data_IF_512741647532
#
_entry.id   IF_512741647532
#
_cell.length_a   1.000
_cell.length_b   1.000
_cell.length_c   1.000
_cell.angle_alpha   90.00
_cell.angle_beta   90.00
_cell.angle_gamma   90.00
#
_symmetry.space_group_name_H-M   'P 1'
#
loop_
_entity.id
_entity.type
_entity.pdbx_description
1 polymer ?
#
# COMPACT_ATOMS: atom_id res chain seq x y z
N UNK A 1 10.43 -31.26 -18.51
CA UNK A 1 9.79 -31.53 -17.41
C UNK A 1 9.71 -30.29 -16.17
N UNK A 2 11.03 -30.18 -15.98
CA UNK A 2 11.45 -29.27 -14.86
C UNK A 2 11.66 -28.02 -15.06
N UNK A 3 11.85 -27.40 -16.04
CA UNK A 3 11.67 -25.48 -16.50
C UNK A 3 10.35 -25.50 -16.38
N UNK A 4 9.22 -26.06 -16.82
CA UNK A 4 8.18 -25.94 -17.18
C UNK A 4 6.96 -25.61 -15.40
N UNK A 5 7.32 -26.62 -14.70
CA UNK A 5 6.91 -26.81 -13.35
C UNK A 5 7.62 -25.93 -12.68
N UNK A 6 8.48 -25.45 -12.58
CA UNK A 6 9.62 -24.52 -12.21
C UNK A 6 9.11 -22.69 -12.17
N UNK A 7 8.59 -22.68 -13.59
CA UNK A 7 7.85 -21.96 -14.25
C UNK A 7 6.67 -21.92 -13.83
N UNK A 8 5.63 -22.59 -14.04
CA UNK A 8 4.22 -23.02 -13.04
C UNK A 8 4.23 -22.31 -11.50
N UNK A 9 5.45 -22.89 -10.85
CA UNK A 9 5.40 -22.84 -9.45
C UNK A 9 5.82 -21.44 -9.22
N UNK A 10 6.72 -20.32 -10.26
CA UNK A 10 7.00 -19.10 -10.37
C UNK A 10 5.74 -18.11 -10.06
N UNK A 11 5.07 -18.76 -11.16
CA UNK A 11 3.93 -18.19 -11.75
C UNK A 11 2.58 -17.89 -10.58
N UNK A 12 2.74 -19.48 -9.74
CA UNK A 12 1.96 -19.70 -8.71
C UNK A 12 2.17 -18.70 -7.26
N UNK A 13 3.35 -18.42 -7.37
CA UNK A 13 3.98 -17.80 -6.26
C UNK A 13 3.51 -16.26 -6.31
N UNK A 14 3.79 -15.53 -7.52
CA UNK A 14 3.04 -14.47 -7.72
C UNK A 14 2.06 -14.22 -7.65
N UNK A 15 0.74 -15.05 -7.85
CA UNK A 15 -0.58 -14.47 -7.67
C UNK A 15 -1.16 -13.60 -6.18
N UNK A 16 -1.68 -12.66 -6.54
CA UNK A 16 -1.93 -12.17 -5.54
C UNK A 16 -3.61 -13.23 -5.13
N UNK A 17 -3.63 -13.05 -4.08
CA UNK A 17 -5.04 -13.78 -3.50
C UNK A 17 -6.06 -13.00 -2.99
N UNK A 18 -7.84 -13.15 -3.54
CA UNK A 18 -8.63 -12.39 -3.36
C UNK A 18 -8.72 -11.43 -1.78
N UNK A 19 -8.68 -12.77 -0.65
CA UNK A 19 -8.46 -12.41 0.57
C UNK A 19 -6.99 -11.55 0.67
N UNK A 20 -6.37 -11.70 0.70
CA UNK A 20 -5.42 -10.97 1.26
C UNK A 20 -5.70 -9.60 0.44
N UNK A 21 -6.45 -9.06 -1.11
CA UNK A 21 -6.50 -8.07 -1.08
C UNK A 21 -7.32 -7.46 -0.50
N UNK A 22 -8.28 -7.98 -0.10
CA UNK A 22 -9.84 -7.25 1.01
C UNK A 22 -9.39 -7.17 1.92
N UNK A 23 -8.37 -8.30 2.36
CA UNK A 23 -7.69 -7.83 3.99
C UNK A 23 -6.65 -6.12 4.21
N UNK A 24 -6.56 -6.24 2.73
CA UNK A 24 -5.33 -5.16 3.00
C UNK A 24 -6.29 -4.15 2.28
N UNK A 25 -7.52 -4.31 1.77
CA UNK A 25 -8.38 -2.83 1.01
C UNK A 25 -9.02 -2.60 2.65
N UNK A 26 -9.42 -3.37 2.94
CA UNK A 26 -10.52 -2.51 4.44
C UNK A 26 -9.49 -2.23 5.58
N UNK A 27 -8.80 -2.60 5.48
CA UNK A 27 -7.29 -2.52 6.71
C UNK A 27 -6.84 -0.94 6.31
N UNK A 28 -6.43 -0.69 5.12
CA UNK A 28 -6.14 0.35 4.38
C UNK A 28 -7.03 1.89 4.78
N UNK A 29 -8.30 1.30 4.60
CA UNK A 29 -9.20 2.29 4.52
C UNK A 29 -9.92 2.66 6.09
N UNK A 30 -9.21 1.75 7.32
CA UNK A 30 -9.53 1.71 8.65
C UNK A 30 -8.08 2.82 8.93
N UNK A 31 -6.90 2.97 8.65
CA UNK A 31 -5.63 3.44 8.23
C UNK A 31 -5.79 4.69 8.21
N UNK A 32 -6.61 4.87 6.53
CA UNK A 32 -6.43 6.17 6.20
C UNK A 32 -7.83 7.35 7.33
N UNK A 33 -8.90 6.87 7.21
CA UNK A 33 -9.71 7.57 8.03
C UNK A 33 -8.96 7.48 9.67
N UNK A 34 -8.28 6.78 10.18
CA UNK A 34 -7.19 6.93 11.60
C UNK A 34 -6.92 8.04 11.02
N UNK A 35 -6.27 8.58 10.28
CA UNK A 35 -4.89 9.35 10.54
C UNK A 35 -5.28 10.41 9.55
N UNK A 36 -6.50 10.51 8.98
CA UNK A 36 -7.00 11.66 8.45
C UNK A 36 -8.36 12.21 9.73
N UNK A 37 -8.86 11.58 10.57
CA UNK A 37 -9.01 12.11 11.81
C UNK A 37 -8.32 12.46 13.12
N UNK A 38 -6.89 12.11 12.78
CA UNK A 38 -5.97 12.38 13.37
C UNK A 38 -5.61 13.87 12.98
N UNK A 39 -4.98 13.99 11.79
CA UNK A 39 -5.11 15.08 11.01
C UNK A 39 -6.27 16.47 11.30
N UNK A 40 -7.46 15.92 11.45
CA UNK A 40 -8.02 17.23 11.78
C UNK A 40 -8.18 17.54 12.89
N UNK A 41 -7.79 16.45 14.05
CA UNK A 41 -7.54 16.91 15.67
C UNK A 41 -6.03 17.98 15.37
N UNK A 42 -5.27 17.66 15.22
CA UNK A 42 -4.32 18.52 14.71
C UNK A 42 -4.37 19.99 14.09
N UNK A 43 -5.39 19.84 13.91
CA UNK A 43 -5.93 21.31 13.08
C UNK A 43 -6.92 22.00 13.76
N UNK A 44 -7.27 21.52 14.87
CA UNK A 44 -8.39 21.92 15.71
C UNK A 44 -9.60 21.60 15.65
N UNK A 45 -9.66 20.52 14.98
CA UNK A 45 -11.22 20.39 14.59
C UNK A 45 -11.15 18.56 15.81
N UNK A 46 -11.64 18.86 16.72
CA UNK A 46 -11.65 17.85 17.95
C UNK A 46 -13.18 16.93 17.14
N UNK A 47 -13.75 16.94 16.58
CA UNK A 47 -14.48 16.03 15.76
C UNK A 47 -13.97 14.94 15.50
N UNK A 48 -12.87 15.20 14.73
CA UNK A 48 -11.84 14.06 14.51
C UNK A 48 -12.40 13.21 13.30
N UNK A 49 -13.05 13.88 12.37
CA UNK A 49 -13.80 13.85 11.29
C UNK A 49 -12.49 12.89 10.11
N UNK A 50 -12.80 11.66 9.97
CA UNK A 50 -11.73 11.12 9.39
C UNK A 50 -12.67 10.82 8.06
N UNK A 51 -11.32 10.86 6.81
CA UNK A 51 -12.34 10.75 5.34
C UNK A 51 -11.71 9.76 4.46
N UNK A 52 -11.65 8.90 3.92
CA UNK A 52 -11.21 7.99 2.47
C UNK A 52 -12.50 7.92 1.36
N UNK A 53 -11.93 7.10 0.37
CA UNK A 53 -12.27 6.97 -0.69
C UNK A 53 -12.81 6.00 -1.00
N UNK A 54 -14.06 5.57 -1.72
CA UNK A 54 -14.51 4.11 -1.85
C UNK A 54 -13.20 3.71 -3.46
N UNK A 55 -12.33 4.70 -4.65
CA UNK A 55 -11.21 4.33 -5.22
C UNK A 55 -10.42 3.54 -4.36
N UNK A 56 -9.79 4.19 -2.81
CA UNK A 56 -8.87 4.18 -2.26
C UNK A 56 -9.19 2.23 -1.75
N UNK A 57 -9.75 1.86 -1.79
CA UNK A 57 -9.71 0.11 -1.37
C UNK A 57 -9.63 -0.43 -2.17
N UNK A 58 -9.43 -0.34 -3.68
CA UNK A 58 -8.30 -1.26 -4.51
C UNK A 58 -7.05 -0.79 -4.73
N UNK A 59 -7.09 0.71 -4.55
CA UNK A 59 -5.12 1.15 -3.72
C UNK A 59 -4.30 0.26 -2.63
N UNK A 60 -5.28 0.21 -1.24
CA UNK A 60 -4.83 -0.51 -0.49
C UNK A 60 -4.97 -1.77 -0.55
N UNK A 61 -5.86 -2.26 -1.39
CA UNK A 61 -5.36 -3.66 -1.75
C UNK A 61 -4.50 -4.17 -2.58
N UNK A 62 -3.93 -3.46 -3.03
CA UNK A 62 -2.06 -3.72 -3.92
C UNK A 62 -1.32 -3.68 -3.02
N UNK A 63 -1.57 -3.67 -1.81
CA UNK A 63 -1.07 -4.04 -0.64
C UNK A 63 -0.58 -5.42 -0.42
N UNK A 64 -1.54 -6.15 -0.82
CA UNK A 64 -1.49 -7.51 -1.07
C UNK A 64 -0.35 -8.01 -1.90
N UNK A 65 0.46 -7.34 -2.61
CA UNK A 65 1.38 -7.43 -3.31
C UNK A 65 2.97 -7.62 -2.68
N UNK A 66 2.53 -6.69 -1.19
CA UNK A 66 3.74 -7.35 -0.23
C UNK A 66 3.56 -9.04 0.33
N UNK A 67 3.40 -9.81 0.44
CA UNK A 67 3.16 -11.11 0.33
C UNK A 67 4.29 -11.94 -0.28
N UNK A 68 3.93 -11.81 -1.75
CA UNK A 68 4.88 -12.43 -2.92
C UNK A 68 6.27 -12.00 -3.12
N UNK A 69 6.08 -10.19 -2.90
CA UNK A 69 7.36 -9.40 -2.25
C UNK A 69 8.20 -10.34 -1.05
N UNK A 70 7.50 -9.86 -0.03
CA UNK A 70 8.10 -10.69 1.32
C UNK A 70 9.17 -11.89 0.84
N UNK A 71 8.35 -12.95 0.25
CA UNK A 71 8.79 -14.55 -0.21
C UNK A 71 10.19 -14.26 -0.85
N UNK A 72 10.71 -13.16 -1.72
CA UNK A 72 12.02 -13.04 -1.86
C UNK A 72 13.14 -12.13 -1.16
N UNK A 73 12.20 -11.15 -0.33
CA UNK A 73 13.00 -10.39 0.71
C UNK A 73 13.47 -10.49 1.99
N UNK A 74 12.98 -12.07 2.45
CA UNK A 74 12.86 -12.32 3.70
C UNK A 74 13.66 -12.35 4.31
N UNK A 75 15.21 -13.24 3.22
CA UNK A 75 16.56 -13.63 4.07
C UNK A 75 17.01 -11.68 3.79
N UNK A 76 16.35 -10.65 3.53
CA UNK A 76 17.30 -8.98 3.93
C UNK A 76 16.63 -8.37 4.93
N UNK A 77 17.56 -7.72 6.26
CA UNK A 77 17.53 -6.53 6.88
C UNK A 77 16.16 -5.92 6.66
N UNK A 78 15.16 -5.81 7.67
CA UNK A 78 14.08 -5.14 8.06
C UNK A 78 14.07 -4.17 7.13
N UNK A 79 15.39 -3.19 7.26
CA UNK A 79 15.02 -1.81 6.90
C UNK A 79 15.11 -1.83 5.40
N UNK A 80 16.07 -2.40 4.72
CA UNK A 80 16.25 -3.28 3.35
C UNK A 80 14.83 -2.96 3.10
N UNK A 81 13.76 -4.53 3.57
CA UNK A 81 12.53 -4.80 2.82
C UNK A 81 12.05 -3.61 3.06
N UNK A 82 11.97 -2.67 4.36
CA UNK A 82 10.63 -1.44 4.57
C UNK A 82 11.41 -0.32 3.15
N UNK A 83 12.34 -0.14 2.80
CA UNK A 83 12.56 0.73 1.88
C UNK A 83 12.52 0.31 0.26
N UNK A 84 12.21 -1.05 -0.09
CA UNK A 84 11.20 -1.72 -0.75
C UNK A 84 9.60 -1.22 -0.63
N UNK A 85 9.60 -1.59 -0.20
CA UNK A 85 8.06 -1.09 0.02
C UNK A 85 7.45 0.22 0.00
N UNK A 86 8.53 1.16 0.99
CA UNK A 86 8.14 2.62 0.67
C UNK A 86 7.92 2.72 -0.44
N UNK A 87 9.69 2.59 -1.64
CA UNK A 87 9.73 2.89 -3.38
C UNK A 87 8.29 2.03 -3.88
N UNK A 88 7.84 0.84 -3.86
CA UNK A 88 6.49 0.27 -4.39
C UNK A 88 5.49 0.63 -4.06
N UNK A 89 5.39 1.56 -2.60
CA UNK A 89 4.27 2.60 -2.55
C UNK A 89 3.69 3.56 -3.37
N UNK A 90 5.40 4.11 -3.55
CA UNK A 90 5.45 5.62 -4.72
C UNK A 90 5.58 5.19 -5.40
N UNK A 91 5.84 4.15 -5.72
CA UNK A 91 5.17 3.72 -8.00
C UNK A 91 3.65 3.32 -8.04
N UNK A 92 3.43 3.04 -6.98
CA UNK A 92 1.79 2.86 -7.03
C UNK A 92 1.12 3.95 -7.47
N UNK A 93 1.47 4.61 -5.99
CA UNK A 93 1.00 6.38 -5.77
C UNK A 93 0.78 7.22 -7.17
N UNK A 94 2.00 7.07 -8.00
CA UNK A 94 2.55 7.73 -9.03
C UNK A 94 1.63 7.09 -10.14
N UNK A 95 1.30 6.02 -10.26
CA UNK A 95 0.91 5.19 -11.89
C UNK A 95 -0.76 5.52 -11.59
N UNK A 96 -1.07 5.16 -10.17
CA UNK A 96 -2.67 5.44 -10.36
C UNK A 96 -2.91 6.99 -9.86
N UNK A 97 -2.30 7.36 -9.26
CA UNK A 97 -2.20 8.85 -9.04
C UNK A 97 -2.58 9.37 -10.69
N UNK A 98 -1.69 9.47 -11.43
CA UNK A 98 -1.38 9.87 -12.40
C UNK A 98 -2.65 9.47 -13.65
N UNK A 99 -3.10 8.01 -13.34
CA UNK A 99 -4.22 7.88 -14.26
C UNK A 99 -5.85 8.63 -13.59
N UNK A 100 -6.03 8.89 -12.24
CA UNK A 100 -6.91 9.48 -11.95
C UNK A 100 -6.92 10.63 -12.39
N UNK A 101 -5.74 11.50 -11.84
CA UNK A 101 -6.08 12.82 -12.48
C UNK A 101 -5.97 13.43 -13.96
N UNK A 102 -5.97 12.05 -14.57
CA UNK A 102 -6.28 11.89 -16.15
C UNK A 102 -7.90 12.08 -16.17
N UNK A 103 -8.41 11.31 -15.98
CA UNK A 103 -9.77 11.37 -15.83
C UNK A 103 -10.50 12.09 -14.51
N UNK A 104 -9.69 13.12 -14.20
CA UNK A 104 -10.35 13.87 -13.24
C UNK A 104 -11.25 13.12 -11.83
N UNK A 105 -10.63 12.32 -11.60
CA UNK A 105 -10.96 11.60 -10.10
C UNK A 105 -10.51 11.10 -9.05
N UNK A 106 -9.24 11.55 -8.97
CA UNK A 106 -8.18 11.22 -8.08
C UNK A 106 -8.41 11.94 -6.88
N UNK A 107 -8.16 10.65 -5.69
CA UNK A 107 -9.64 11.26 -4.67
C UNK A 107 -8.05 12.52 -3.59
N UNK A 108 -6.71 12.51 -4.04
CA UNK A 108 -5.56 12.92 -3.33
C UNK A 108 -5.48 14.24 -4.17
N UNK A 109 -4.95 15.12 -3.09
CA UNK A 109 -4.10 16.36 -3.86
C UNK A 109 -3.07 16.88 -3.41
N UNK A 110 -1.91 16.37 -3.96
CA UNK A 110 -0.58 17.31 -2.94
C UNK A 110 -0.26 18.49 -3.29
N UNK A 111 -0.69 18.87 -4.35
CA UNK A 111 0.03 20.06 -4.81
C UNK A 111 0.22 21.12 -4.32
N UNK A 112 -0.49 21.78 -2.83
CA UNK A 112 -0.40 22.38 -2.01
C UNK A 112 1.13 22.03 -0.93
N UNK A 113 1.79 20.83 -1.36
CA UNK A 113 2.71 20.70 -0.04
C UNK A 113 4.00 20.47 -1.02
N UNK A 114 5.33 21.32 -0.16
CA UNK A 114 6.78 21.83 -0.75
C UNK A 114 7.23 20.46 -1.45
N UNK A 115 6.92 19.69 -0.79
CA UNK A 115 7.71 18.47 -1.22
C UNK A 115 6.43 17.13 -1.73
N UNK A 116 6.42 17.33 -3.15
CA UNK A 116 5.12 17.00 -3.67
C UNK A 116 6.17 16.59 -5.20
N UNK A 117 6.05 15.72 -6.20
CA UNK A 117 5.84 15.39 -7.20
C UNK A 117 4.64 15.25 -8.28
N UNK A 118 4.38 16.45 -9.10
CA UNK A 118 2.77 15.92 -9.74
C UNK A 118 1.68 16.02 -9.08
N UNK A 119 1.34 16.37 -7.78
CA UNK A 119 0.46 16.56 -7.26
C UNK A 119 0.22 15.12 -6.45
N UNK A 120 1.10 13.83 -7.09
CA UNK A 120 0.56 13.13 -6.80
C UNK A 120 1.45 11.73 -6.01
N UNK A 121 2.48 12.31 -5.40
CA UNK A 121 3.47 12.29 -4.48
C UNK A 121 3.63 12.87 -4.04
N UNK A 122 3.87 12.66 -2.33
CA UNK A 122 4.63 13.42 -1.32
C UNK A 122 5.66 12.71 -0.70
N UNK A 123 6.95 13.08 -1.28
CA UNK A 123 8.08 12.74 -0.66
C UNK A 123 8.24 12.87 0.94
N UNK A 124 7.79 13.68 2.11
CA UNK A 124 7.97 13.93 2.91
C UNK A 124 7.37 12.40 3.62
N UNK A 125 6.05 11.40 3.01
CA UNK A 125 5.45 10.57 3.49
C UNK A 125 6.62 9.42 3.85
N UNK A 126 7.44 9.28 2.81
CA UNK A 126 8.55 8.44 2.75
C UNK A 126 9.07 7.62 4.26
N UNK A 127 9.13 8.19 4.98
CA UNK A 127 8.86 7.52 6.81
C UNK A 127 7.62 6.82 6.70
N UNK A 128 6.54 7.46 6.63
CA UNK A 128 5.11 6.79 6.78
C UNK A 128 4.98 5.43 6.15
N UNK A 129 5.70 5.88 4.52
CA UNK A 129 5.37 4.41 3.90
C UNK A 129 6.13 3.34 3.97
N UNK A 130 7.48 3.54 4.54
CA UNK A 130 8.40 2.75 5.20
C UNK A 130 7.06 1.94 6.47
N UNK A 131 6.76 2.73 7.62
CA UNK A 131 6.08 1.78 8.75
C UNK A 131 5.11 1.57 7.78
N UNK A 132 4.11 1.92 7.11
CA UNK A 132 2.79 1.40 6.06
C UNK A 132 3.62 -0.01 5.34
N UNK A 133 4.31 0.00 4.27
CA UNK A 133 4.96 -1.06 4.19
C UNK A 133 5.17 -2.02 5.15
N UNK A 134 5.87 -2.20 6.19
CA UNK A 134 5.94 -2.98 6.90
C UNK A 134 5.29 -3.68 8.10
N UNK A 135 4.12 -2.91 8.57
CA UNK A 135 3.02 -3.04 8.72
C UNK A 135 1.97 -4.17 8.09
N UNK A 136 2.07 -3.89 6.90
CA UNK A 136 1.02 -4.70 5.82
C UNK A 136 1.74 -5.98 5.70
N UNK A 137 3.18 -5.97 5.66
CA UNK A 137 4.20 -6.89 5.76
C UNK A 137 3.44 -8.46 7.08
N UNK A 138 3.78 -7.37 8.17
CA UNK A 138 3.49 -8.13 9.83
C UNK A 138 1.67 -8.51 9.49
N UNK A 139 0.66 -7.84 8.88
CA UNK A 139 -0.63 -8.09 8.35
C UNK A 139 -0.62 -9.34 7.79
N UNK A 140 -0.26 -9.31 6.93
CA UNK A 140 -0.18 -10.84 6.04
C UNK A 140 0.74 -11.81 6.62
N UNK A 141 0.97 -11.74 7.26
CA UNK A 141 2.22 -12.68 8.18
C UNK A 141 1.36 -13.25 8.93
N UNK A 142 0.42 -12.23 10.09
CA UNK A 142 -0.47 -12.89 10.84
C UNK A 142 -1.44 -14.12 9.92
N UNK A 143 -1.64 -13.61 8.93
CA UNK A 143 -2.92 -14.15 8.21
C UNK A 143 -1.93 -15.02 7.33
N UNK A 144 -1.87 -16.36 7.89
CA UNK A 144 -1.48 -17.59 6.70
C UNK A 144 -1.79 -18.21 5.85
N UNK A 145 -1.31 -18.33 4.32
CA UNK A 145 -2.33 -19.02 3.75
C UNK A 145 -2.80 -20.48 4.10
N UNK A 146 -3.99 -20.68 4.35
CA UNK A 146 -3.99 -22.21 4.31
C UNK A 146 -3.95 -22.98 3.00
N UNK A 147 -2.95 -24.08 2.90
CA UNK A 147 -2.40 -24.69 1.90
C UNK A 147 -3.46 -25.40 2.09
N UNK A 148 -4.19 -25.89 0.92
CA UNK A 148 -5.69 -26.63 0.43
C UNK A 148 -4.82 -27.18 -0.81
#
# INVERSE_FOLDING_TARGET
>A
VSKKRSFLLMRRSFKMQKKDFFLCGFTGWCLEIFWTGLHSLFTGNFTMMGKTSLLMFPVYGLAALIRPAYRKLKGFPVMVRGIFYSCGIFFVEFLIGSFFQKLHICPWDYSHVPLQYKGVIRLDYAPLWFLTGLFFEWLLRQNPRKVS
#
